data_IF_321321131417
#
_entry.id   IF_321321131417
#
_cell.length_a   1.000
_cell.length_b   1.000
_cell.length_c   1.000
_cell.angle_alpha   90.00
_cell.angle_beta   90.00
_cell.angle_gamma   90.00
#
_symmetry.space_group_name_H-M   'P 1'
#
loop_
_entity.id
_entity.type
_entity.pdbx_description
1 polymer ?
#
# COMPACT_ATOMS: atom_id res chain seq x y z
N UNK A 1 -55.56 47.90 -13.06
CA UNK A 1 -55.59 46.87 -11.70
C UNK A 1 -54.52 47.43 -10.90
N UNK A 2 -54.62 47.26 -9.90
CA UNK A 2 -54.01 47.42 -8.14
C UNK A 2 -52.34 47.37 -8.88
N UNK A 3 -51.60 48.37 -7.74
CA UNK A 3 -51.24 48.29 -7.02
C UNK A 3 -50.25 48.99 -5.97
N UNK A 4 -49.69 50.39 -5.97
CA UNK A 4 -48.53 50.95 -6.05
C UNK A 4 -47.46 50.33 -4.82
N UNK A 5 -46.13 50.05 -4.72
CA UNK A 5 -45.51 49.41 -3.86
C UNK A 5 -44.19 50.33 -3.67
N UNK A 6 -44.32 51.11 -2.54
CA UNK A 6 -43.08 51.85 -2.41
C UNK A 6 -41.99 51.43 -1.31
N UNK A 7 -40.86 51.80 -1.07
CA UNK A 7 -40.12 51.28 0.00
C UNK A 7 -38.70 50.16 -0.28
N UNK A 8 -37.43 49.78 0.50
CA UNK A 8 -37.06 50.88 1.85
C UNK A 8 -35.65 50.31 1.34
N UNK A 9 -34.82 51.74 1.11
CA UNK A 9 -32.91 51.93 1.84
C UNK A 9 -32.79 51.20 3.02
N UNK A 10 -31.80 49.86 2.80
CA UNK A 10 -30.79 49.49 3.77
C UNK A 10 -29.43 49.42 2.99
N UNK A 11 -28.41 50.55 3.26
CA UNK A 11 -27.22 50.03 3.51
C UNK A 11 -26.79 49.57 5.04
N UNK A 12 -25.77 48.79 4.98
CA UNK A 12 -25.24 48.69 5.88
C UNK A 12 -23.78 48.14 6.05
N UNK A 13 -22.60 49.12 6.24
CA UNK A 13 -21.52 49.28 6.61
C UNK A 13 -21.33 48.17 7.83
N UNK A 14 -20.41 47.16 8.01
CA UNK A 14 -20.11 47.15 9.29
C UNK A 14 -18.13 46.36 8.58
N UNK A 15 -17.37 46.92 8.83
CA UNK A 15 -16.13 46.22 8.80
C UNK A 15 -15.81 45.19 10.48
N UNK A 16 -15.28 43.98 10.10
CA UNK A 16 -14.47 43.59 10.98
C UNK A 16 -13.20 42.53 10.47
N UNK A 17 -12.05 43.02 10.80
CA UNK A 17 -10.94 42.28 10.63
C UNK A 17 -10.64 40.79 11.15
N UNK A 18 -10.43 39.72 10.48
CA UNK A 18 -9.78 38.53 11.20
C UNK A 18 -8.47 38.35 10.25
N UNK A 19 -7.38 38.83 10.56
CA UNK A 19 -6.24 38.01 10.30
C UNK A 19 -5.73 36.94 11.20
N UNK A 20 -4.51 36.04 10.05
CA UNK A 20 -3.73 35.21 10.20
C UNK A 20 -4.13 33.75 9.89
N UNK A 21 -3.23 33.09 9.09
CA UNK A 21 -2.91 31.80 9.40
C UNK A 21 -3.52 30.90 8.81
N UNK A 22 -3.99 31.01 7.21
CA UNK A 22 -3.84 29.96 6.13
C UNK A 22 -2.36 28.99 6.44
N UNK A 23 -2.60 28.21 7.20
CA UNK A 23 -1.95 26.95 7.32
C UNK A 23 -2.92 25.78 7.08
N UNK A 24 -3.20 25.83 5.65
CA UNK A 24 -3.91 24.29 5.21
C UNK A 24 -2.95 23.70 5.60
N UNK A 25 -3.37 22.97 7.18
CA UNK A 25 -2.78 21.71 7.05
C UNK A 25 -3.99 20.58 6.48
N UNK A 26 -3.52 20.31 5.50
CA UNK A 26 -4.60 18.77 4.92
C UNK A 26 -4.42 18.26 6.20
N UNK A 27 -6.03 17.57 6.05
CA UNK A 27 -6.16 16.64 7.29
C UNK A 27 -5.63 15.32 6.35
N UNK A 28 -4.21 15.18 6.12
CA UNK A 28 -4.00 13.81 6.34
C UNK A 28 -5.28 13.01 7.49
N UNK A 29 -5.64 12.11 6.88
CA UNK A 29 -6.57 11.43 7.90
C UNK A 29 -5.45 10.66 9.21
N UNK A 30 -6.24 11.37 10.45
CA UNK A 30 -4.76 11.58 11.12
C UNK A 30 -5.27 10.24 12.22
N UNK A 31 -6.22 9.26 11.73
CA UNK A 31 -7.04 8.03 12.53
C UNK A 31 -5.45 7.71 12.38
N UNK A 32 -5.04 7.20 14.05
CA UNK A 32 -3.67 6.51 13.81
C UNK A 32 -4.15 4.98 13.20
N UNK A 33 -3.44 4.13 12.74
CA UNK A 33 -3.01 2.75 12.92
C UNK A 33 -2.88 1.86 13.94
N UNK A 34 -3.91 1.31 14.00
CA UNK A 34 -4.03 0.80 15.90
C UNK A 34 -4.08 -0.96 15.17
N UNK A 35 -3.55 -1.88 16.05
CA UNK A 35 -3.76 -3.08 16.30
C UNK A 35 -2.63 -3.77 16.03
N UNK A 36 -2.51 -4.74 15.40
CA UNK A 36 -1.41 -5.66 14.90
C UNK A 36 -2.09 -5.69 13.14
N UNK A 37 -1.79 -4.68 12.18
CA UNK A 37 -2.16 -4.49 10.70
C UNK A 37 -1.14 -5.15 10.25
N UNK A 38 -0.96 -5.22 8.52
CA UNK A 38 -0.25 -5.14 7.76
C UNK A 38 -1.14 -4.54 6.42
N UNK A 39 -0.37 -4.16 5.81
CA UNK A 39 -0.74 -3.30 4.22
C UNK A 39 0.13 -4.16 3.31
N UNK A 40 -0.53 -4.83 2.07
CA UNK A 40 -0.26 -5.02 1.15
C UNK A 40 -0.82 -4.75 0.06
N UNK A 41 0.73 -4.02 -1.07
CA UNK A 41 0.32 -3.47 -2.26
C UNK A 41 1.32 -4.23 -3.24
N UNK A 42 0.50 -4.19 -4.68
CA UNK A 42 0.36 -4.80 -5.83
C UNK A 42 0.62 -3.67 -6.93
N UNK A 43 2.28 -3.59 -7.61
CA UNK A 43 2.65 -3.10 -8.29
C UNK A 43 2.75 -4.14 -9.47
N UNK A 44 2.79 -3.60 -10.66
CA UNK A 44 3.06 -4.16 -12.05
C UNK A 44 4.34 -4.31 -12.39
N UNK A 45 4.56 -5.14 -12.36
CA UNK A 45 5.96 -5.14 -12.95
C UNK A 45 7.08 -4.48 -13.74
N UNK A 46 6.39 -4.49 -14.80
CA UNK A 46 6.92 -3.60 -16.50
C UNK A 46 6.28 -2.04 -16.39
N UNK A 47 5.21 -1.72 -16.05
CA UNK A 47 5.04 -0.43 -16.03
C UNK A 47 5.11 0.58 -14.42
N UNK A 48 5.20 -0.47 -13.62
CA UNK A 48 5.48 0.36 -12.57
C UNK A 48 4.02 0.52 -11.57
N UNK A 49 3.01 0.61 -12.50
CA UNK A 49 1.86 0.72 -12.04
C UNK A 49 1.48 0.88 -10.44
N UNK A 50 0.91 1.29 -9.79
CA UNK A 50 0.15 0.65 -8.58
C UNK A 50 -0.73 0.25 -9.01
N UNK A 51 -1.37 -0.94 -8.65
CA UNK A 51 -2.86 -2.00 -9.11
C UNK A 51 -3.70 -1.90 -8.04
N UNK A 52 -3.15 -1.51 -6.89
CA UNK A 52 -4.18 -2.09 -5.95
C UNK A 52 -3.62 -2.63 -4.39
N UNK A 53 -4.53 -2.73 -3.31
CA UNK A 53 -4.14 -2.94 -1.78
C UNK A 53 -4.77 -3.49 -1.32
N UNK A 54 -4.52 -4.11 0.11
CA UNK A 54 -5.19 -4.89 1.17
C UNK A 54 -4.58 -4.79 2.66
N UNK A 55 -5.49 -4.55 3.17
CA UNK A 55 -4.94 -4.28 4.60
C UNK A 55 -5.43 -5.50 5.26
N UNK A 56 -4.74 -6.51 6.02
CA UNK A 56 -4.86 -7.52 6.85
C UNK A 56 -4.53 -7.09 8.58
N UNK A 57 -5.63 -7.63 9.19
CA UNK A 57 -5.85 -7.23 10.75
C UNK A 57 -5.33 -8.77 11.34
N UNK A 58 -4.55 -8.97 12.25
CA UNK A 58 -4.34 -9.71 13.19
C UNK A 58 -4.28 -9.77 14.51
N UNK A 59 -5.09 -10.59 14.99
CA UNK A 59 -5.84 -10.76 16.70
C UNK A 59 -5.28 -10.69 17.72
N UNK A 60 -3.73 -11.43 17.41
CA UNK A 60 -2.51 -11.00 18.49
C UNK A 60 -1.98 -9.30 18.04
N UNK A 61 -2.38 -9.14 18.98
CA UNK A 61 -1.90 -7.45 19.21
C UNK A 61 -0.31 -7.27 19.52
N UNK A 62 -0.01 -8.19 20.65
CA UNK A 62 1.04 -7.53 21.17
C UNK A 62 2.81 -7.90 20.68
N UNK A 63 2.23 -8.36 19.47
CA UNK A 63 3.40 -8.94 18.21
C UNK A 63 4.26 -7.66 18.12
N UNK A 64 5.56 -7.25 18.90
CA UNK A 64 6.93 -6.31 18.44
C UNK A 64 7.45 -6.40 17.16
N UNK A 65 7.89 -7.93 16.55
CA UNK A 65 8.68 -7.56 15.88
C UNK A 65 7.27 -8.48 14.16
N UNK A 66 8.75 -8.34 13.12
CA UNK A 66 7.75 -8.89 12.21
C UNK A 66 8.37 -9.32 11.21
N UNK A 67 8.46 -10.99 11.46
CA UNK A 67 9.56 -11.88 11.41
C UNK A 67 8.30 -12.52 9.92
N UNK A 68 8.76 -12.42 8.83
CA UNK A 68 7.87 -13.71 7.62
C UNK A 68 9.03 -14.75 7.67
N UNK A 69 8.07 -15.88 7.57
CA UNK A 69 8.85 -17.07 7.18
C UNK A 69 8.06 -17.72 5.59
N UNK A 70 9.46 -17.66 4.96
CA UNK A 70 8.45 -18.31 3.38
C UNK A 70 8.67 -19.75 2.82
N UNK A 71 7.97 -20.43 2.58
CA UNK A 71 8.10 -21.67 1.82
C UNK A 71 7.86 -21.91 0.70
N UNK A 72 8.88 -22.00 -0.30
CA UNK A 72 8.39 -22.22 -1.33
C UNK A 72 8.46 -23.92 -2.03
N UNK A 73 7.84 -23.81 -2.94
CA UNK A 73 7.83 -25.45 -4.36
C UNK A 73 8.39 -25.03 -5.75
N UNK A 74 9.58 -24.89 -5.60
CA UNK A 74 10.08 -24.74 -7.05
C UNK A 74 8.82 -25.31 -8.03
N UNK A 75 9.03 -24.51 -9.58
CA UNK A 75 7.62 -25.06 -10.27
C UNK A 75 8.72 -26.44 -10.99
N UNK A 76 8.43 -27.46 -11.23
CA UNK A 76 8.39 -28.64 -12.51
C UNK A 76 7.35 -28.21 -13.66
N UNK A 77 6.28 -28.60 -13.43
CA UNK A 77 5.11 -28.02 -14.35
C UNK A 77 4.48 -26.97 -13.22
N UNK A 78 4.42 -27.36 -12.07
CA UNK A 78 3.82 -26.97 -10.49
C UNK A 78 4.33 -26.27 -9.62
N UNK A 79 4.44 -25.29 -8.94
CA UNK A 79 4.81 -24.85 -8.01
C UNK A 79 3.92 -23.70 -6.99
N UNK A 80 4.43 -22.99 -6.34
CA UNK A 80 3.71 -21.68 -4.91
C UNK A 80 4.95 -21.58 -4.45
N UNK A 81 4.91 -20.20 -3.75
CA UNK A 81 5.30 -19.68 -2.52
C UNK A 81 4.41 -18.90 -1.82
N UNK A 82 4.32 -19.61 -0.35
CA UNK A 82 3.79 -19.00 1.22
C UNK A 82 4.14 -18.24 1.21
N UNK A 83 3.82 -17.26 2.53
CA UNK A 83 4.28 -16.80 3.47
C UNK A 83 3.32 -16.45 4.60
N UNK A 84 4.19 -17.07 5.64
CA UNK A 84 3.67 -16.39 7.22
C UNK A 84 3.91 -16.08 7.96
N UNK A 85 2.94 -14.75 8.83
CA UNK A 85 3.77 -13.62 9.40
C UNK A 85 3.82 -14.59 11.55
N UNK A 86 4.99 -15.20 11.52
CA UNK A 86 5.62 -16.20 12.35
C UNK A 86 5.09 -16.08 13.61
N UNK A 87 4.88 -14.75 13.93
CA UNK A 87 4.30 -14.32 15.51
C UNK A 87 2.82 -14.66 16.26
N UNK A 88 2.26 -14.94 14.68
CA UNK A 88 0.99 -15.40 15.10
C UNK A 88 0.30 -16.70 14.17
N UNK A 89 1.44 -17.15 13.53
CA UNK A 89 1.57 -18.56 12.92
C UNK A 89 0.39 -18.54 11.72
N UNK A 90 0.58 -17.44 11.46
CA UNK A 90 -0.68 -17.10 10.34
C UNK A 90 0.06 -16.77 8.75
N UNK A 91 -0.97 -17.76 7.44
CA UNK A 91 -0.66 -17.48 6.33
C UNK A 91 -0.78 -16.19 5.72
N UNK A 92 -0.48 -15.42 4.98
CA UNK A 92 -0.95 -13.89 4.48
C UNK A 92 -0.56 -13.78 3.00
N UNK A 93 -0.09 -14.78 2.59
CA UNK A 93 0.13 -14.72 1.10
C UNK A 93 0.12 -16.65 0.28
N UNK A 94 -0.50 -16.90 -0.48
CA UNK A 94 -0.45 -18.00 -0.92
C UNK A 94 -0.61 -17.46 -2.33
N UNK A 95 0.89 -18.00 -3.06
CA UNK A 95 0.39 -17.61 -5.00
C UNK A 95 0.81 -18.88 -5.39
N UNK A 96 0.48 -19.58 -6.70
CA UNK A 96 0.92 -21.07 -7.15
C UNK A 96 1.64 -20.41 -8.32
N UNK A 97 2.51 -20.80 -8.88
CA UNK A 97 3.58 -20.25 -9.93
C UNK A 97 3.34 -21.95 -10.93
N UNK A 98 3.32 -21.53 -12.31
CA UNK A 98 2.78 -22.09 -13.60
C UNK A 98 4.19 -22.30 -14.09
N UNK A 99 4.72 -23.12 -14.51
CA UNK A 99 5.73 -23.52 -15.55
C UNK A 99 5.56 -22.74 -17.30
N UNK A 100 3.77 -23.46 -17.68
CA UNK A 100 2.93 -23.22 -18.25
C UNK A 100 1.80 -22.56 -18.59
N UNK A 101 1.38 -21.97 -18.44
CA UNK A 101 0.27 -21.04 -17.62
C UNK A 101 0.29 -19.65 -16.59
N UNK A 102 -0.98 -19.59 -16.26
CA UNK A 102 -1.05 -18.65 -15.08
C UNK A 102 -1.51 -18.93 -13.86
N UNK A 103 -0.67 -19.23 -13.03
CA UNK A 103 -0.73 -19.37 -11.40
C UNK A 103 -1.84 -18.87 -11.02
N UNK A 104 -2.93 -19.08 -10.04
CA UNK A 104 -3.45 -18.83 -9.03
C UNK A 104 -3.16 -18.05 -7.80
N UNK A 105 -3.72 -16.57 -7.58
CA UNK A 105 -3.15 -16.26 -6.22
C UNK A 105 -4.66 -16.67 -5.38
N UNK A 106 -4.47 -17.23 -3.93
CA UNK A 106 -5.40 -18.09 -3.25
C UNK A 106 -5.35 -16.82 -2.17
N UNK A 107 -4.61 -16.14 -1.44
CA UNK A 107 -4.26 -15.24 -0.42
C UNK A 107 -3.41 -13.94 -0.81
N UNK A 108 -4.24 -12.86 -0.55
CA UNK A 108 -5.37 -12.40 -0.25
C UNK A 108 -6.26 -12.53 -1.35
N UNK A 109 -7.44 -13.24 -1.53
CA UNK A 109 -8.56 -13.43 -1.93
C UNK A 109 -8.62 -11.92 -3.33
N UNK A 110 -8.27 -11.00 -2.82
CA UNK A 110 -8.70 -9.86 -3.49
C UNK A 110 -8.00 -8.83 -2.97
N UNK A 111 -7.43 -7.91 -3.82
CA UNK A 111 -7.22 -6.49 -3.46
C UNK A 111 -8.28 -5.39 -3.64
N UNK A 112 -8.29 -4.26 -2.82
CA UNK A 112 -8.77 -3.12 -3.25
C UNK A 112 -8.42 -2.46 -4.90
N UNK A 113 -9.30 -1.51 -5.49
CA UNK A 113 -8.11 -1.36 -6.50
C UNK A 113 -7.56 0.02 -6.59
N UNK A 114 -6.75 0.65 -7.33
CA UNK A 114 -5.40 1.96 -6.68
C UNK A 114 -6.50 2.96 -6.54
N UNK A 115 -7.86 3.10 -7.23
CA UNK A 115 -8.51 3.79 -7.25
C UNK A 115 -9.29 4.47 -5.54
N UNK A 116 -8.95 3.25 -4.87
CA UNK A 116 -9.58 3.24 -3.47
C UNK A 116 -8.40 4.09 -2.18
N UNK A 117 -7.23 3.88 -2.94
CA UNK A 117 -6.54 4.45 -2.20
C UNK A 117 -6.10 6.21 -2.07
N UNK A 118 -6.24 7.01 -1.06
CA UNK A 118 -5.85 8.04 -1.38
C UNK A 118 -4.79 8.49 -1.65
N UNK A 119 -3.69 9.73 -2.52
CA UNK A 119 -2.34 10.09 -2.48
C UNK A 119 -2.44 11.36 -1.37
N UNK A 120 -1.19 11.43 -1.21
CA UNK A 120 -0.85 12.85 -0.34
C UNK A 120 -0.49 13.71 -0.84
N UNK A 121 -1.03 15.07 -0.77
CA UNK A 121 -0.71 16.22 -1.51
C UNK A 121 1.05 17.13 -1.82
N UNK A 122 1.33 16.42 -0.96
CA UNK A 122 2.61 16.79 -0.68
C UNK A 122 3.61 16.19 -2.17
N UNK A 123 4.70 16.73 -2.24
CA UNK A 123 5.92 17.00 -3.62
C UNK A 123 6.86 15.70 -2.66
N UNK A 124 6.96 15.47 -1.43
CA UNK A 124 8.11 14.48 -1.03
C UNK A 124 7.98 13.57 -1.39
N UNK A 125 9.13 12.68 -1.38
CA UNK A 125 9.59 11.52 -1.34
C UNK A 125 10.47 10.88 -0.23
N UNK A 126 9.56 9.68 0.51
CA UNK A 126 10.37 9.35 1.66
C UNK A 126 10.30 7.70 1.23
N UNK A 127 11.42 7.18 2.11
CA UNK A 127 11.80 5.59 2.06
C UNK A 127 11.67 5.41 3.76
N UNK A 128 10.90 3.75 3.29
CA UNK A 128 11.30 3.05 4.83
C UNK A 128 12.90 3.63 5.49
N UNK A 129 13.39 3.88 6.62
CA UNK A 129 14.33 3.94 7.17
C UNK A 129 15.09 2.76 7.34
N UNK A 130 14.57 1.73 7.53
CA UNK A 130 15.32 0.29 7.58
C UNK A 130 15.30 -0.36 6.13
N UNK A 131 14.89 0.87 5.15
CA UNK A 131 15.40 0.19 3.71
C UNK A 131 14.35 -0.87 3.23
N UNK A 132 14.58 -2.07 2.17
CA UNK A 132 14.16 -2.69 1.56
C UNK A 132 14.69 -4.36 2.53
N UNK A 133 14.23 -4.98 2.22
CA UNK A 133 14.40 -6.47 2.80
C UNK A 133 13.59 -7.55 1.44
N UNK A 134 14.82 -7.81 0.77
CA UNK A 134 13.71 -8.52 -0.16
C UNK A 134 13.77 -9.88 0.45
N UNK A 135 11.68 -10.53 0.43
CA UNK A 135 11.64 -11.45 1.36
C UNK A 135 11.80 -12.95 0.58
N UNK A 136 11.81 -12.80 -1.18
CA UNK A 136 11.69 -13.90 -1.45
C UNK A 136 12.50 -13.65 -3.33
N UNK A 137 13.72 -14.39 -3.22
CA UNK A 137 14.68 -14.50 -4.50
C UNK A 137 15.30 -15.15 -4.80
N UNK A 138 14.56 -16.41 -5.31
CA UNK A 138 15.16 -17.55 -5.23
C UNK A 138 16.24 -17.43 -6.34
N UNK A 139 16.64 -17.23 -7.13
CA UNK A 139 17.20 -16.52 -8.06
C UNK A 139 18.41 -15.74 -7.66
N UNK A 140 18.83 -15.09 -6.44
CA UNK A 140 19.54 -13.94 -6.20
C UNK A 140 19.15 -13.00 -6.94
N UNK A 141 18.62 -12.30 -7.95
CA UNK A 141 18.90 -10.91 -8.72
C UNK A 141 19.00 -10.11 -8.09
N UNK A 142 19.91 -9.26 -8.86
CA UNK A 142 19.69 -7.71 -7.86
C UNK A 142 18.67 -7.33 -8.61
N UNK A 143 17.86 -6.27 -7.74
CA UNK A 143 16.71 -5.28 -8.43
C UNK A 143 17.16 -3.81 -7.84
N UNK A 144 16.65 -2.76 -8.09
CA UNK A 144 15.73 -1.78 -7.67
C UNK A 144 14.60 -2.01 -7.20
N UNK A 145 14.29 -1.47 -5.79
CA UNK A 145 13.60 -1.33 -5.59
C UNK A 145 12.91 -0.45 -5.37
N UNK A 146 13.51 1.18 -5.37
CA UNK A 146 12.96 2.06 -5.48
C UNK A 146 12.40 2.74 -6.62
N UNK A 147 12.24 1.88 -7.97
CA UNK A 147 11.03 1.64 -9.14
C UNK A 147 9.80 1.70 -8.17
N UNK A 148 9.61 0.30 -8.50
CA UNK A 148 8.45 0.01 -7.47
C UNK A 148 7.76 0.71 -6.16
N UNK A 149 8.62 1.30 -5.52
CA UNK A 149 8.52 1.72 -3.99
C UNK A 149 7.97 2.95 -4.84
N UNK A 150 8.79 4.19 -5.76
CA UNK A 150 8.29 5.21 -5.72
C UNK A 150 6.57 5.35 -6.42
N UNK A 151 5.99 4.22 -6.86
CA UNK A 151 4.68 4.58 -6.99
C UNK A 151 3.48 4.24 -6.29
N UNK A 152 4.35 3.92 -4.63
CA UNK A 152 3.39 3.24 -3.94
C UNK A 152 4.16 4.61 -2.21
N UNK A 153 4.49 5.15 -2.50
CA UNK A 153 5.23 5.94 -1.06
C UNK A 153 4.55 7.33 -1.48
N UNK A 154 3.68 7.62 -1.87
CA UNK A 154 3.16 8.63 -1.75
C UNK A 154 1.34 7.96 -1.55
N UNK A 155 1.05 7.66 -1.14
CA UNK A 155 -0.44 6.86 -0.78
C UNK A 155 -0.49 7.11 0.50
N UNK A 156 -1.28 7.96 1.14
CA UNK A 156 -1.70 8.54 2.75
C UNK A 156 -1.64 6.92 3.43
N UNK A 157 -2.22 5.65 3.08
CA UNK A 157 -1.77 4.69 3.95
C UNK A 157 -0.11 4.41 4.27
N UNK A 158 0.10 4.70 2.95
CA UNK A 158 1.78 3.99 3.49
C UNK A 158 2.65 5.54 4.06
N UNK A 159 2.06 6.23 4.07
CA UNK A 159 2.31 7.34 5.13
C UNK A 159 2.21 7.11 6.47
N UNK A 160 0.98 6.65 6.37
CA UNK A 160 0.63 6.00 7.71
C UNK A 160 1.70 5.29 8.81
N UNK A 161 1.41 4.03 7.55
CA UNK A 161 2.56 2.62 8.40
C UNK A 161 3.50 3.30 8.69
N UNK A 162 4.40 4.02 7.45
CA UNK A 162 5.92 4.20 7.69
C UNK A 162 6.08 5.13 9.37
N UNK A 163 4.59 6.31 9.93
CA UNK A 163 4.11 6.86 10.61
C UNK A 163 4.74 6.18 11.55
N UNK A 164 3.12 4.95 11.63
CA UNK A 164 3.69 4.04 12.75
C UNK A 164 4.62 3.24 13.16
N UNK A 165 5.36 2.94 12.28
CA UNK A 165 6.29 2.05 12.68
C UNK A 165 7.74 2.97 11.76
N UNK A 166 8.25 3.62 12.57
CA UNK A 166 9.45 4.56 11.91
C UNK A 166 10.60 4.09 11.59
N UNK A 167 11.02 2.95 12.26
CA UNK A 167 12.20 2.23 12.07
C UNK A 167 11.94 0.84 11.16
N UNK A 168 11.09 0.63 10.72
CA UNK A 168 11.17 -0.89 10.19
C UNK A 168 11.02 -0.63 8.01
N UNK A 169 11.97 -1.65 8.18
CA UNK A 169 11.98 -2.16 6.50
C UNK A 169 10.79 -2.12 6.14
N UNK A 170 10.82 -1.94 4.93
CA UNK A 170 9.31 -2.71 3.71
C UNK A 170 9.45 -3.34 3.23
N UNK A 171 9.36 -4.78 3.75
CA UNK A 171 9.17 -5.90 2.61
C UNK A 171 9.23 -5.98 1.52
N UNK A 172 9.51 -6.76 0.54
CA UNK A 172 9.27 -6.68 -1.02
C UNK A 172 9.57 -7.95 -1.50
N UNK A 173 8.59 -8.62 -2.84
CA UNK A 173 9.31 -9.32 -3.74
C UNK A 173 8.43 -9.13 -5.15
N UNK A 174 9.51 -9.93 -5.79
CA UNK A 174 8.70 -9.84 -7.17
C UNK A 174 7.84 -11.72 -6.82
N UNK A 175 6.52 -11.44 -7.46
CA UNK A 175 5.94 -12.60 -7.75
C UNK A 175 5.01 -12.99 -8.61
N UNK A 176 5.97 -14.10 -9.23
CA UNK A 176 5.87 -14.66 -10.88
C UNK A 176 5.11 -15.68 -10.93
N UNK A 177 3.54 -16.02 -10.85
CA UNK A 177 2.60 -16.83 -11.38
C UNK A 177 2.65 -17.64 -12.62
N UNK A 178 3.44 -17.15 -13.53
CA UNK A 178 3.92 -17.62 -14.71
C UNK A 178 5.52 -17.83 -14.99
N UNK A 179 6.16 -19.32 -15.27
CA UNK A 179 7.37 -18.95 -15.26
C UNK A 179 7.84 -19.78 -16.73
N UNK A 180 8.84 -19.96 -16.76
CA UNK A 180 9.59 -20.41 -18.21
C UNK A 180 9.16 -19.52 -19.75
N UNK A 181 7.86 -20.38 -20.57
CA UNK A 181 7.31 -19.35 -21.43
C UNK A 181 6.72 -18.38 -21.29
N UNK A 182 6.36 -17.84 -19.87
CA UNK A 182 5.35 -17.12 -18.59
C UNK A 182 5.72 -15.89 -18.85
N UNK A 183 4.78 -14.75 -19.21
CA UNK A 183 4.85 -13.60 -19.70
C UNK A 183 4.90 -12.54 -18.53
N UNK A 184 6.00 -12.00 -18.43
CA UNK A 184 6.04 -10.69 -17.67
C UNK A 184 5.05 -9.46 -17.17
N UNK A 185 3.85 -9.54 -17.88
CA UNK A 185 2.51 -8.38 -17.60
C UNK A 185 1.83 -9.45 -16.49
N UNK A 186 2.23 -10.50 -16.40
CA UNK A 186 1.45 -11.01 -15.19
C UNK A 186 2.18 -10.80 -13.94
N UNK A 187 3.57 -10.65 -13.95
CA UNK A 187 4.19 -10.46 -12.28
C UNK A 187 4.08 -8.81 -11.42
N UNK A 188 4.48 -8.97 -10.54
CA UNK A 188 3.45 -7.84 -9.36
C UNK A 188 4.53 -8.00 -8.52
N UNK A 189 4.82 -6.89 -8.15
CA UNK A 189 6.08 -6.09 -6.76
C UNK A 189 5.42 -6.25 -5.73
N UNK A 190 5.09 -7.02 -4.52
CA UNK A 190 4.69 -7.41 -3.81
C UNK A 190 5.36 -6.55 -2.29
N UNK A 191 4.76 -5.15 -2.17
CA UNK A 191 5.36 -4.18 -1.08
C UNK A 191 4.59 -4.80 0.26
N UNK A 192 4.97 -4.99 1.68
CA UNK A 192 4.29 -5.06 2.72
C UNK A 192 4.81 -4.04 3.67
N UNK A 193 4.07 -3.53 4.24
CA UNK A 193 4.74 -2.65 5.17
C UNK A 193 3.52 -3.23 7.11
N UNK A 194 4.45 -3.19 8.09
CA UNK A 194 3.92 -3.29 8.69
C UNK A 194 3.67 -2.04 9.88
N UNK A 195 2.51 -1.73 10.11
CA UNK A 195 2.23 -0.76 11.75
C UNK A 195 2.99 -0.76 12.56
#
# INVERSE_FOLDING_TARGET
MKSKITLLLFTVFAFAACTSDNNVTEPVDNDPITGNKMLMLKVDYLTNAFEGGTELSFEETDATTFTIETEYQTPGDFGWVKMYYAEVDTKFFDGEIHWMGLGTLHCPENFDPASSFDHVLTEDFVTPQGGFDNIFNPSEQEYDYQIPWSHVQGLVKVRQYLASNPTASAKIFLYTPSVGVGNPSDWDWIVILKN
#
